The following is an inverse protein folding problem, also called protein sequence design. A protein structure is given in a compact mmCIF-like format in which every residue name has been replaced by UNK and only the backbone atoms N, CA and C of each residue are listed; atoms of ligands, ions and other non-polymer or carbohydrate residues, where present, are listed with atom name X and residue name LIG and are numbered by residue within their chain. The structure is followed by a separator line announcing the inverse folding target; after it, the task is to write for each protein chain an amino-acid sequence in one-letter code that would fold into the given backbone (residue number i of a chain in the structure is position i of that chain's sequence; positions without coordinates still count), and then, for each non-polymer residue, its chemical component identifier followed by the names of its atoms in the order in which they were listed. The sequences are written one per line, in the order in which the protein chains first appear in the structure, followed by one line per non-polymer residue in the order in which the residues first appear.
data_IF_238208868717
#
_entry.id   IF_238208868717
#
_cell.length_a   1.000
_cell.length_b   1.000
_cell.length_c   1.000
_cell.angle_alpha   90.00
_cell.angle_beta   90.00
_cell.angle_gamma   90.00
#
_symmetry.space_group_name_H-M   'P 1'
#
loop_
_entity.id
_entity.type
_entity.pdbx_description
1 polymer ?
#
# COMPACT_ATOMS: atom_id res chain seq x y z
N UNK A 1 -17.68 29.84 33.54
CA UNK A 1 -18.04 28.71 32.95
C UNK A 1 -16.83 27.87 32.62
N UNK A 2 -16.46 26.90 33.01
CA UNK A 2 -15.15 26.76 32.61
C UNK A 2 -15.76 25.30 31.63
N UNK A 3 -14.42 25.08 31.09
CA UNK A 3 -14.54 23.83 29.44
C UNK A 3 -14.98 22.95 30.51
N UNK A 4 -16.01 21.75 30.20
CA UNK A 4 -15.59 20.51 30.46
C UNK A 4 -14.40 20.28 30.07
N UNK A 5 -13.64 19.12 31.15
CA UNK A 5 -12.68 18.61 30.35
C UNK A 5 -13.27 17.46 29.54
N UNK A 6 -12.94 17.67 28.21
CA UNK A 6 -13.15 16.70 27.51
C UNK A 6 -12.08 15.57 27.32
N UNK A 7 -12.28 14.21 28.35
CA UNK A 7 -11.23 13.53 27.31
C UNK A 7 -11.10 13.06 26.24
N UNK A 8 -9.65 12.95 26.15
CA UNK A 8 -9.35 13.16 24.42
C UNK A 8 -9.78 11.66 24.26
N UNK A 9 -10.62 11.79 23.13
CA UNK A 9 -11.30 10.42 22.68
C UNK A 9 -10.31 9.64 22.32
N UNK A 10 -8.79 9.92 22.37
CA UNK A 10 -7.88 9.18 21.73
C UNK A 10 -7.26 8.46 22.52
N UNK A 11 -6.68 9.10 23.27
CA UNK A 11 -5.40 8.99 24.56
C UNK A 11 -5.91 8.62 25.82
N UNK A 12 -7.20 9.14 26.23
CA UNK A 12 -7.78 9.16 27.30
C UNK A 12 -7.16 10.28 28.51
N UNK A 13 -5.84 11.13 27.75
CA UNK A 13 -5.64 12.10 28.71
C UNK A 13 -6.56 13.72 28.48
N UNK A 14 -6.55 14.87 29.12
CA UNK A 14 -7.57 15.69 29.26
C UNK A 14 -6.77 16.26 27.57
N UNK A 15 -7.93 16.76 26.95
CA UNK A 15 -7.29 17.35 25.77
C UNK A 15 -7.25 19.11 26.22
N UNK A 16 -6.13 19.82 25.94
CA UNK A 16 -5.85 21.21 26.03
C UNK A 16 -6.60 21.89 24.75
N UNK A 17 -7.55 22.55 26.09
CA UNK A 17 -8.79 23.28 25.59
C UNK A 17 -7.98 24.98 25.03
N UNK A 18 -7.14 25.05 24.93
CA UNK A 18 -6.69 26.25 24.45
C UNK A 18 -5.91 25.49 22.70
N UNK A 19 -5.45 24.82 22.91
CA UNK A 19 -4.47 24.00 21.58
C UNK A 19 -5.39 23.14 20.29
N UNK A 20 -6.63 22.87 21.00
CA UNK A 20 -7.45 21.85 20.96
C UNK A 20 -6.88 20.56 20.26
N UNK A 21 -6.00 20.18 20.95
CA UNK A 21 -5.10 19.02 20.27
C UNK A 21 -4.85 18.56 21.73
N UNK A 22 -4.40 16.95 21.91
CA UNK A 22 -4.04 16.30 23.31
C UNK A 22 -2.54 15.87 23.50
N UNK A 23 -2.33 16.57 24.47
CA UNK A 23 -0.89 16.79 24.19
C UNK A 23 -0.25 15.11 24.56
N UNK A 24 -0.50 14.56 25.20
CA UNK A 24 0.10 13.19 24.61
C UNK A 24 0.13 12.70 23.36
N UNK A 25 -0.90 12.46 22.33
CA UNK A 25 -0.73 12.26 21.30
C UNK A 25 -0.78 13.41 20.04
N UNK A 26 -0.66 14.35 20.12
CA UNK A 26 -1.21 15.89 19.49
C UNK A 26 -2.71 15.20 18.26
N UNK A 27 -3.43 14.80 19.15
CA UNK A 27 -4.74 14.54 18.15
C UNK A 27 -5.83 15.79 18.53
N UNK A 28 -6.41 15.81 17.54
CA UNK A 28 -7.15 16.65 17.57
C UNK A 28 -8.71 16.90 18.28
N UNK A 29 -9.07 17.38 18.96
CA UNK A 29 -10.96 17.75 19.98
C UNK A 29 -12.01 16.83 19.01
N UNK A 30 -11.47 17.16 17.63
CA UNK A 30 -12.95 16.85 16.49
C UNK A 30 -12.39 15.39 15.91
N UNK A 31 -13.47 14.87 15.72
CA UNK A 31 -13.85 13.20 15.06
C UNK A 31 -12.78 13.24 14.24
N UNK A 32 -11.99 11.56 14.38
CA UNK A 32 -10.66 10.97 13.83
C UNK A 32 -10.45 11.96 12.73
N UNK A 33 -9.26 12.93 12.50
CA UNK A 33 -9.01 13.37 11.01
C UNK A 33 -8.70 12.52 10.25
N UNK A 34 -8.10 11.32 10.28
CA UNK A 34 -7.68 10.11 9.28
C UNK A 34 -8.96 9.25 9.57
N UNK A 35 -9.89 9.45 9.13
CA UNK A 35 -11.18 8.77 9.19
C UNK A 35 -11.54 9.31 7.64
N UNK A 36 -10.73 8.30 6.51
CA UNK A 36 -11.01 8.84 4.94
C UNK A 36 -11.97 9.37 4.31
N UNK A 37 -12.08 10.37 3.73
CA UNK A 37 -13.42 10.69 3.30
C UNK A 37 -13.60 10.05 2.35
N UNK A 38 -14.38 9.25 2.15
CA UNK A 38 -15.01 8.01 1.11
C UNK A 38 -15.35 6.68 1.98
N UNK A 39 -15.31 5.81 0.26
CA UNK A 39 -15.99 4.63 0.93
C UNK A 39 -14.72 3.92 0.86
N UNK A 40 -14.24 3.25 2.24
CA UNK A 40 -14.21 2.21 3.12
C UNK A 40 -13.95 0.47 2.76
N UNK A 41 -13.34 0.10 1.62
CA UNK A 41 -14.14 -1.78 1.29
C UNK A 41 -12.58 -2.63 1.40
N UNK A 42 -13.11 -3.32 2.57
CA UNK A 42 -12.25 -4.31 2.98
C UNK A 42 -12.70 -5.46 2.79
N UNK A 43 -11.29 -6.56 2.08
CA UNK A 43 -12.18 -8.07 1.77
C UNK A 43 -12.28 -8.85 3.16
N UNK A 44 -13.26 -9.73 2.64
CA UNK A 44 -13.47 -10.65 3.81
C UNK A 44 -12.42 -11.74 4.53
N UNK A 45 -11.46 -12.10 3.63
CA UNK A 45 -9.60 -12.34 3.86
C UNK A 45 -9.23 -11.31 4.94
N UNK A 46 -8.81 -9.90 4.94
CA UNK A 46 -8.12 -8.30 5.38
C UNK A 46 -9.52 -8.71 6.61
N UNK A 47 -10.59 -8.04 6.60
CA UNK A 47 -11.52 -8.03 7.88
C UNK A 47 -11.37 -9.17 8.58
N UNK A 48 -10.93 -10.46 9.04
CA UNK A 48 -10.62 -11.72 9.29
C UNK A 48 -9.53 -11.63 9.82
N UNK A 49 -8.40 -11.48 9.05
CA UNK A 49 -7.47 -11.16 9.71
C UNK A 49 -6.83 -9.99 10.63
N UNK A 50 -7.45 -9.07 10.39
CA UNK A 50 -7.35 -7.47 10.86
C UNK A 50 -8.49 -7.79 12.36
N UNK A 51 -9.58 -8.37 12.43
CA UNK A 51 -10.03 -8.56 13.67
C UNK A 51 -8.89 -9.46 14.56
N UNK A 52 -8.39 -10.75 14.57
CA UNK A 52 -7.68 -11.16 14.75
C UNK A 52 -6.27 -10.48 15.26
N UNK A 53 -5.71 -9.41 14.53
CA UNK A 53 -4.86 -8.78 15.30
C UNK A 53 -4.96 -7.44 16.17
N UNK A 54 -6.79 -6.99 15.91
CA UNK A 54 -7.03 -5.93 16.58
C UNK A 54 -7.53 -6.83 18.40
N UNK A 55 -7.66 -8.23 18.09
CA UNK A 55 -8.15 -8.44 19.45
C UNK A 55 -7.11 -9.04 20.07
N UNK A 56 -5.71 -9.40 19.22
CA UNK A 56 -4.75 -10.14 19.55
C UNK A 56 -3.74 -9.07 20.82
N UNK A 57 -2.51 -9.20 19.73
CA UNK A 57 -1.47 -8.54 20.30
C UNK A 57 -1.45 -7.03 20.13
N UNK A 58 -2.17 -6.16 19.87
CA UNK A 58 -1.99 -4.70 19.82
C UNK A 58 -2.93 -4.24 20.95
N UNK A 59 -2.13 -3.43 21.37
CA UNK A 59 -2.17 -2.53 22.93
C UNK A 59 -3.17 -1.59 22.80
N UNK A 60 -4.08 -1.57 24.16
CA UNK A 60 -5.21 -0.18 24.00
C UNK A 60 -4.42 1.14 24.35
N UNK A 61 -4.30 1.86 23.19
CA UNK A 61 -4.18 3.13 23.17
C UNK A 61 -2.96 3.12 21.59
N UNK A 62 -2.51 1.96 21.03
CA UNK A 62 -2.09 2.53 19.45
C UNK A 62 -2.95 2.76 18.83
N UNK A 63 -2.28 4.01 18.07
CA UNK A 63 -3.22 4.77 17.07
C UNK A 63 -3.10 4.05 15.81
N UNK A 64 -2.82 2.80 15.49
CA UNK A 64 -2.91 1.49 14.42
C UNK A 64 -4.32 0.98 14.90
N UNK A 65 -4.53 0.61 17.09
CA UNK A 65 -5.40 -0.06 16.77
C UNK A 65 -6.87 0.20 16.20
N UNK A 66 -6.66 1.72 16.86
CA UNK A 66 -8.37 2.69 16.75
C UNK A 66 -8.62 2.75 15.22
N UNK A 67 -7.29 3.12 14.39
CA UNK A 67 -7.70 3.42 12.96
C UNK A 67 -8.10 2.18 12.54
N UNK A 68 -7.83 0.68 12.56
CA UNK A 68 -8.05 -0.38 12.31
C UNK A 68 -9.63 -0.91 12.90
N UNK A 69 -9.86 -0.70 14.16
CA UNK A 69 -11.36 -0.51 14.38
C UNK A 69 -12.33 0.28 13.57
N UNK A 70 -11.72 1.48 13.82
CA UNK A 70 -12.87 2.32 12.38
C UNK A 70 -13.56 2.00 11.59
N UNK A 71 -12.02 1.50 10.77
CA UNK A 71 -12.39 1.04 9.21
C UNK A 71 -13.02 -0.79 9.14
N UNK A 72 -13.00 -1.12 10.26
CA UNK A 72 -13.62 -2.82 10.81
C UNK A 72 -14.84 -2.43 10.76
N UNK A 73 -15.37 -1.21 11.60
CA UNK A 73 -16.52 -1.04 12.06
C UNK A 73 -17.64 -0.51 10.66
N UNK A 74 -16.78 0.46 9.82
CA UNK A 74 -17.17 1.09 8.88
C UNK A 74 -17.13 1.24 7.79
N UNK A 75 -16.22 -0.29 7.17
CA UNK A 75 -15.80 -0.70 5.91
C UNK A 75 -17.19 -1.60 5.15
N UNK A 76 -17.29 -1.48 4.33
CA UNK A 76 -17.74 -2.10 3.31
C UNK A 76 -17.45 -3.72 2.87
N UNK A 77 -17.62 -4.64 3.72
CA UNK A 77 -17.19 -6.00 3.28
C UNK A 77 -17.00 -6.27 2.44
N UNK A 78 -16.08 -7.22 1.52
CA UNK A 78 -16.65 -7.76 -0.17
C UNK A 78 -15.39 -8.79 -0.06
N UNK A 79 -15.97 -9.88 -0.69
CA UNK A 79 -15.86 -10.99 -1.20
C UNK A 79 -14.42 -10.65 -1.84
N UNK A 80 -13.16 -11.95 -2.00
CA UNK A 80 -11.82 -10.78 -2.81
C UNK A 80 -12.20 -10.84 -4.32
N UNK A 81 -13.12 -11.60 -4.92
CA UNK A 81 -13.17 -11.34 -6.26
C UNK A 81 -13.88 -10.31 -7.13
N UNK A 82 -14.83 -9.61 -6.40
CA UNK A 82 -15.23 -8.00 -6.18
C UNK A 82 -14.67 -7.07 -5.57
N UNK A 83 -13.46 -7.51 -5.28
CA UNK A 83 -12.30 -6.44 -4.72
C UNK A 83 -11.68 -6.08 -5.89
N UNK A 84 -11.93 -4.51 -6.13
CA UNK A 84 -11.22 -3.58 -6.96
C UNK A 84 -9.80 -4.25 -6.89
N UNK A 85 -9.21 -4.04 -8.59
CA UNK A 85 -7.45 -4.16 -8.76
C UNK A 85 -6.70 -2.98 -8.18
N UNK A 86 -7.34 -2.31 -8.07
CA UNK A 86 -6.49 -0.60 -7.32
C UNK A 86 -7.13 -1.20 -5.94
N UNK A 87 -7.64 -1.62 -5.11
CA UNK A 87 -7.43 -1.41 -3.69
C UNK A 87 -6.49 -2.03 -3.15
N UNK A 88 -6.14 -1.21 -1.77
CA UNK A 88 -4.91 -1.54 -1.11
C UNK A 88 -5.48 -2.45 0.11
N UNK A 89 -5.00 -3.76 0.03
CA UNK A 89 -4.90 -4.75 0.47
C UNK A 89 -4.18 -5.50 1.14
N UNK A 90 -3.87 -6.21 2.25
CA UNK A 90 -2.76 -6.62 2.93
C UNK A 90 -2.18 -7.40 1.80
N UNK A 91 -0.52 -7.39 1.92
CA UNK A 91 0.09 -7.86 0.72
C UNK A 91 0.14 -7.11 -0.67
N UNK A 92 -0.73 -5.71 -0.62
CA UNK A 92 -0.37 -4.85 -1.86
C UNK A 92 0.62 -4.19 -1.70
N UNK A 93 1.36 -4.16 -2.93
CA UNK A 93 2.41 -3.07 -3.19
C UNK A 93 1.57 -1.78 -3.29
N UNK A 94 1.95 -0.34 -2.75
CA UNK A 94 1.44 0.65 -2.58
C UNK A 94 2.02 1.90 -2.85
N UNK A 95 1.90 2.69 -3.92
CA UNK A 95 2.85 4.05 -4.32
C UNK A 95 2.48 5.17 -3.67
N UNK A 96 2.74 5.39 -2.82
CA UNK A 96 2.29 7.22 -2.14
C UNK A 96 2.72 8.03 -2.08
N UNK A 97 2.59 9.32 -1.81
CA UNK A 97 3.13 10.79 -1.54
C UNK A 97 2.67 10.84 -0.24
N UNK A 98 3.82 11.82 0.52
CA UNK A 98 3.77 12.17 2.13
C UNK A 98 3.51 13.36 1.48
N UNK A 99 2.46 14.12 2.14
CA UNK A 99 2.33 16.09 2.14
C UNK A 99 3.34 16.95 0.88
N UNK A 100 2.68 15.81 -0.28
CA UNK A 100 3.50 16.03 -1.62
C UNK A 100 5.08 16.18 -2.08
N UNK A 101 6.10 15.55 -0.91
CA UNK A 101 7.14 14.82 -0.99
C UNK A 101 7.31 13.75 -2.12
N UNK A 102 8.27 13.08 -2.17
CA UNK A 102 9.03 12.01 -3.23
C UNK A 102 8.33 10.49 -3.08
N UNK A 103 7.80 10.26 -4.20
CA UNK A 103 6.77 8.95 -4.22
C UNK A 103 7.84 7.65 -3.34
N UNK A 104 7.17 7.02 -2.11
CA UNK A 104 7.64 5.91 -1.58
C UNK A 104 6.58 4.78 -2.08
N UNK A 105 7.50 3.13 -2.74
CA UNK A 105 6.68 2.63 -2.55
C UNK A 105 6.73 1.12 -1.39
N UNK A 106 6.13 0.68 -1.06
CA UNK A 106 6.03 -0.33 0.72
C UNK A 106 4.56 -1.19 0.15
N UNK A 107 4.88 -2.15 0.54
CA UNK A 107 3.94 -3.00 0.50
C UNK A 107 3.22 -3.38 2.33
N UNK A 108 2.17 -3.34 1.69
CA UNK A 108 1.30 -3.21 3.13
C UNK A 108 1.62 -4.88 3.83
N UNK A 109 2.24 -4.89 4.99
CA UNK A 109 2.55 -6.62 5.23
C UNK A 109 1.32 -6.72 7.00
N UNK A 110 1.67 -7.90 7.08
CA UNK A 110 0.84 -8.81 8.43
C UNK A 110 2.14 -8.08 9.32
N UNK A 111 1.89 -8.09 10.67
CA UNK A 111 2.85 -8.28 11.80
C UNK A 111 3.92 -8.99 11.87
N UNK A 112 3.39 -10.04 11.99
CA UNK A 112 4.28 -11.09 12.04
C UNK A 112 5.24 -11.72 10.88
N UNK A 113 4.97 -10.71 9.46
CA UNK A 113 5.59 -11.28 8.79
C UNK A 113 7.51 -11.10 8.86
N UNK A 114 7.70 -12.17 8.46
CA UNK A 114 9.12 -12.41 8.77
C UNK A 114 10.16 -11.13 8.53
N UNK A 115 10.00 -10.25 7.52
CA UNK A 115 10.86 -9.69 6.77
C UNK A 115 10.24 -8.12 7.20
N UNK A 116 10.55 -7.97 8.10
CA UNK A 116 10.57 -6.17 8.11
C UNK A 116 11.98 -5.79 7.77
N UNK A 117 11.55 -5.11 6.18
CA UNK A 117 12.48 -4.72 5.86
C UNK A 117 12.06 -2.64 5.20
N UNK A 118 13.27 -2.14 4.78
CA UNK A 118 12.74 -0.53 4.30
C UNK A 118 11.93 -0.89 3.15
N UNK A 119 11.36 -1.63 2.37
CA UNK A 119 10.30 -2.02 1.54
C UNK A 119 9.05 -2.34 2.32
N UNK A 120 8.73 -2.82 3.24
CA UNK A 120 7.39 -2.81 4.31
C UNK A 120 6.91 -2.14 4.98
N UNK A 121 5.71 -1.89 4.92
CA UNK A 121 4.91 -1.18 5.90
C UNK A 121 4.15 -2.19 6.79
N UNK A 122 4.00 -2.18 7.98
CA UNK A 122 3.08 -3.19 8.68
C UNK A 122 2.03 -2.58 9.04
N UNK A 123 0.94 -3.15 8.59
CA UNK A 123 -1.02 -2.73 8.69
C UNK A 123 -0.86 -2.45 10.46
N UNK A 124 -0.16 -2.28 11.43
CA UNK A 124 0.44 -2.03 12.85
C UNK A 124 0.96 -0.94 12.98
N UNK A 125 1.27 -0.40 11.70
CA UNK A 125 1.80 0.92 11.86
C UNK A 125 0.79 2.37 11.47
N UNK A 126 0.62 3.34 12.29
CA UNK A 126 -0.21 4.28 11.90
C UNK A 126 -0.73 4.28 10.28
N UNK A 127 0.68 4.83 9.18
CA UNK A 127 0.58 4.78 7.65
C UNK A 127 -0.28 4.03 7.29
N UNK A 128 -0.17 2.18 7.71
CA UNK A 128 -0.42 1.47 6.78
C UNK A 128 -1.60 0.64 7.47
N UNK A 129 -2.20 0.84 8.65
CA UNK A 129 -3.17 1.04 9.25
C UNK A 129 -4.60 2.12 7.70
N UNK A 130 -4.01 3.17 7.89
CA UNK A 130 -4.47 4.54 7.15
C UNK A 130 -5.03 3.85 5.73
N UNK A 131 -3.52 3.38 5.12
CA UNK A 131 -4.37 3.19 3.58
C UNK A 131 -4.85 1.95 3.54
N UNK A 132 -4.76 0.72 4.23
CA UNK A 132 -5.61 -0.04 4.18
C UNK A 132 -7.09 0.33 3.85
N UNK A 133 -7.75 -0.56 2.89
CA UNK A 133 -9.18 -0.42 2.14
C UNK A 133 -9.51 1.02 1.53
N UNK A 134 -8.31 1.49 1.15
CA UNK A 134 -8.70 2.83 0.36
C UNK A 134 -8.13 2.51 -1.32
N UNK A 135 -8.35 3.00 -2.08
CA UNK A 135 -7.65 2.89 -3.59
C UNK A 135 -6.78 3.97 -4.49
N UNK A 136 -6.64 3.32 -5.18
CA UNK A 136 -5.78 4.28 -6.04
C UNK A 136 -6.14 5.68 -6.44
N UNK A 137 -5.32 7.09 -6.44
CA UNK A 137 -6.28 8.03 -6.44
C UNK A 137 -6.93 8.70 -5.30
N UNK A 138 -7.11 8.00 -4.17
CA UNK A 138 -7.40 8.60 -2.72
C UNK A 138 -5.83 9.15 -1.84
N UNK A 139 -6.99 10.18 -1.08
CA UNK A 139 -6.13 10.59 -0.02
C UNK A 139 -6.62 10.73 1.45
N UNK A 140 -5.79 10.26 2.15
CA UNK A 140 -6.04 9.91 3.68
C UNK A 140 -4.73 11.06 4.85
N UNK A 141 -5.58 10.95 6.00
CA UNK A 141 -4.46 11.54 6.67
C UNK A 141 -4.17 10.35 7.52
N UNK A 142 -3.25 10.34 8.04
CA UNK A 142 -2.30 9.50 9.34
C UNK A 142 -1.68 10.56 10.02
N UNK A 143 -1.91 9.92 11.66
CA UNK A 143 -1.05 10.55 12.50
C UNK A 143 0.60 10.47 12.20
N UNK A 144 1.58 11.31 12.89
CA UNK A 144 3.10 10.94 13.22
C UNK A 144 3.27 10.70 14.41
N UNK A 145 4.27 9.76 14.11
CA UNK A 145 4.75 9.56 15.48
C UNK A 145 5.37 10.54 16.60
N UNK A 146 5.43 11.46 16.01
CA UNK A 146 5.83 12.71 17.17
C UNK A 146 4.91 13.69 16.69
N UNK A 147 3.75 13.18 17.10
CA UNK A 147 1.97 14.58 16.88
C UNK A 147 2.36 15.20 15.50
N UNK A 148 0.98 15.61 15.68
CA UNK A 148 0.41 16.44 14.20
C UNK A 148 -0.42 15.15 13.10
N UNK A 149 -0.40 15.13 11.51
CA UNK A 149 -1.19 14.61 10.91
C UNK A 149 -0.18 14.43 9.79
N UNK A 150 -0.21 13.72 8.81
CA UNK A 150 0.38 13.90 7.46
C UNK A 150 -0.77 13.45 6.70
N UNK A 151 -0.53 14.09 5.56
CA UNK A 151 -1.62 13.52 4.28
C UNK A 151 -0.93 12.63 3.37
N UNK A 152 -1.20 11.98 3.31
CA UNK A 152 -0.56 10.56 2.38
C UNK A 152 -1.70 10.39 1.10
N UNK A 153 -1.14 10.56 -0.09
CA UNK A 153 -1.94 10.32 -1.44
C UNK A 153 -1.21 9.40 -1.93
N UNK A 154 -2.18 8.13 -2.28
CA UNK A 154 -2.39 6.92 -2.77
C UNK A 154 -2.14 7.10 -4.58
N UNK A 155 -0.84 7.22 -5.13
CA UNK A 155 -0.56 7.09 -6.25
C UNK A 155 -0.74 6.13 -7.47
N UNK A 156 -0.57 4.87 -6.60
CA UNK A 156 -0.43 3.56 -7.46
C UNK A 156 -1.00 2.28 -6.31
N UNK A 157 -1.81 1.51 -6.82
CA UNK A 157 -1.91 -0.21 -6.16
C UNK A 157 -1.75 -0.91 -7.20
N UNK A 158 -0.37 -1.94 -6.78
CA UNK A 158 -0.99 -3.10 -7.39
C UNK A 158 -0.74 -4.56 -6.25
N UNK A 159 -2.19 -4.21 -6.59
CA UNK A 159 -3.40 -5.38 -5.28
C UNK A 159 -2.53 -6.95 -5.92
N UNK A 160 -2.68 -7.61 -4.79
CA UNK A 160 -2.57 -9.30 -4.98
C UNK A 160 -4.16 -10.24 -5.03
N UNK A 161 -5.02 -9.19 -5.07
CA UNK A 161 -7.07 -10.11 -5.39
C UNK A 161 -7.23 -10.11 -6.87
N UNK A 162 -6.59 -11.58 -7.04
CA UNK A 162 -7.56 -12.23 -8.32
C UNK A 162 -6.78 -12.36 -9.63
N UNK A 163 -6.28 -13.46 -9.80
CA UNK A 163 -5.95 -13.64 -10.96
C UNK A 163 -6.48 -14.00 -12.07
N UNK A 164 -6.98 -12.56 -12.59
CA UNK A 164 -7.50 -12.21 -14.03
C UNK A 164 -6.36 -11.50 -15.18
N UNK A 165 -5.97 -12.82 -15.61
CA UNK A 165 -5.72 -12.67 -16.80
C UNK A 165 -4.00 -11.63 -17.05
N UNK A 166 -3.50 -12.14 -17.25
CA UNK A 166 -2.01 -11.45 -18.32
C UNK A 166 -2.75 -10.67 -18.75
N UNK A 167 -2.28 -9.22 -18.91
CA UNK A 167 -2.70 -8.26 -19.62
C UNK A 167 -2.28 -8.64 -21.27
N UNK A 168 -3.42 -9.35 -21.98
CA UNK A 168 -3.29 -9.08 -23.43
C UNK A 168 -2.93 -7.78 -24.16
N UNK A 169 -1.42 -7.67 -24.90
CA UNK A 169 -1.86 -6.44 -25.30
C UNK A 169 -2.29 -6.47 -26.40
N UNK A 170 -3.19 -4.86 -26.29
CA UNK A 170 -3.86 -4.82 -27.04
C UNK A 170 -3.31 -4.70 -28.70
N UNK A 171 -3.16 -5.70 -29.34
CA UNK A 171 -2.50 -5.97 -30.80
C UNK A 171 -2.76 -4.87 -31.50
N UNK A 172 -2.46 -4.06 -31.61
CA UNK A 172 -2.65 -2.85 -32.81
C UNK A 172 -2.95 -3.20 -33.99
N UNK A 173 -3.68 -4.25 -34.78
CA UNK A 173 -3.99 -4.07 -36.03
C UNK A 173 -3.73 -2.42 -37.12
N UNK A 174 -3.10 -2.50 -37.44
CA UNK A 174 -3.27 -2.02 -38.93
C UNK A 174 -1.44 -2.01 -39.10
N UNK A 175 -0.91 -2.42 -40.43
CA UNK A 175 -0.10 -2.17 -41.23
C UNK A 175 -0.32 -3.80 -42.07
N UNK A 176 -0.79 -3.83 -43.45
CA UNK A 176 -0.26 -4.66 -44.49
C UNK A 176 -0.23 -2.96 -45.21
N UNK A 177 1.34 -3.69 -45.11
CA UNK A 177 1.49 -2.60 -46.68
C UNK A 177 2.58 -3.83 -46.90
N UNK A 178 2.53 -4.22 -48.20
CA UNK A 178 3.62 -4.85 -49.31
C UNK A 178 5.27 -5.09 -48.96
N UNK A 179 5.85 -5.80 -49.14
CA UNK A 179 7.38 -6.26 -49.68
C UNK A 179 8.03 -5.02 -51.13
N UNK A 180 9.00 -5.02 -50.81
CA UNK A 180 9.64 -5.12 -52.06
C UNK A 180 10.96 -5.70 -51.96
N UNK A 181 11.64 -6.96 -52.19
CA UNK A 181 12.44 -7.55 -52.71
C UNK A 181 13.34 -6.81 -53.73
N UNK A 182 14.67 -6.12 -52.82
CA UNK A 182 16.00 -6.03 -54.02
C UNK A 182 17.11 -6.68 -53.39
N UNK A 183 17.67 -7.67 -53.55
CA UNK A 183 19.41 -7.86 -53.97
C UNK A 183 20.27 -7.17 -53.25
N UNK A 184 21.40 -7.80 -53.43
CA UNK A 184 22.65 -7.76 -52.49
C UNK A 184 23.72 -7.25 -53.24
N UNK A 185 24.83 -6.73 -52.53
CA UNK A 185 25.73 -7.34 -53.38
C UNK A 185 27.15 -8.02 -52.31
N UNK A 186 28.28 -8.22 -52.60
CA UNK A 186 29.13 -9.47 -52.41
C UNK A 186 30.41 -8.70 -51.62
N UNK A 187 30.92 -9.63 -51.08
CA UNK A 187 31.67 -10.39 -50.48
C UNK A 187 33.53 -9.61 -49.65
N UNK A 188 33.65 -10.03 -48.57
CA UNK A 188 34.98 -10.41 -48.76
C UNK A 188 35.05 -11.26 -46.86
N UNK A 189 35.52 -12.38 -46.96
CA UNK A 189 36.74 -12.95 -47.07
C UNK A 189 37.54 -12.79 -45.97
N UNK A 190 37.27 -13.95 -44.86
CA UNK A 190 38.53 -13.87 -44.51
C UNK A 190 38.18 -15.30 -43.65
N UNK A 191 39.53 -16.37 -43.96
CA UNK A 191 39.76 -17.35 -43.53
C UNK A 191 40.52 -17.11 -42.13
N UNK A 192 40.30 -18.39 -41.34
CA UNK A 192 40.78 -19.05 -40.51
C UNK A 192 40.12 -20.32 -39.30
N UNK A 193 41.23 -20.74 -39.61
CA UNK A 193 40.26 -22.57 -39.38
C UNK A 193 39.64 -23.14 -38.40
N UNK A 194 39.44 -24.32 -38.64
CA UNK A 194 38.86 -25.47 -36.97
C UNK A 194 40.09 -25.70 -36.60
N UNK A 195 39.14 -26.58 -35.30
CA UNK A 195 40.25 -27.81 -33.92
C UNK A 195 40.95 -27.14 -32.82
N UNK A 196 40.24 -27.29 -32.21
CA UNK A 196 40.60 -28.24 -31.03
C UNK A 196 39.91 -28.40 -29.81
N UNK A 197 38.89 -29.04 -29.89
CA UNK A 197 38.10 -29.93 -29.01
C UNK A 197 38.42 -31.38 -28.33
N UNK A 198 38.64 -31.91 -27.54
CA UNK A 198 38.48 -31.86 -26.15
C UNK A 198 39.40 -32.62 -25.14
N UNK A 199 39.06 -33.32 -23.63
CA UNK A 199 38.34 -32.87 -22.32
C UNK A 199 39.06 -33.48 -21.37
N UNK A 200 38.73 -33.64 -19.88
CA UNK A 200 38.52 -32.51 -19.09
C UNK A 200 39.60 -33.35 -17.60
N UNK A 201 39.71 -32.42 -16.99
CA UNK A 201 40.14 -32.96 -16.01
C UNK A 201 40.05 -32.60 -14.29
N UNK A 202 38.62 -33.27 -14.06
CA UNK A 202 38.45 -33.11 -12.51
C UNK A 202 38.98 -34.39 -11.90
N UNK A 203 39.95 -33.92 -10.77
CA UNK A 203 40.42 -35.03 -9.52
C UNK A 203 40.21 -34.29 -8.56
#
# INVERSE_FOLDING_TARGET
MAPANTDCPFCGEILDAISGTCPGCGGPAAALPWAAPGEIIITERDHRVLGEIVCGPMRAGDLAARILMEKLECGRVVPAEEAPADLVTLGARVIFSLDGATAEARVLVHPDARSVSAWSLPVTAARGAALLGLRAGAETRAPRLRGGTECIEILSVRGQAGGGLRRAVPAAATRGITAPVMLRPRAKAGRLRPDDDPPPSAA
#
